data_IF_698923235364
#
_entry.id   IF_698923235364
#
_cell.length_a   1.000
_cell.length_b   1.000
_cell.length_c   1.000
_cell.angle_alpha   90.00
_cell.angle_beta   90.00
_cell.angle_gamma   90.00
#
_symmetry.space_group_name_H-M   'P 1'
#
loop_
_entity.id
_entity.type
_entity.pdbx_description
1 polymer ?
#
# COMPACT_ATOMS: atom_id res chain seq x y z
N UNK A 1 -18.05 -11.61 5.76
CA UNK A 1 -18.59 -10.49 4.52
C UNK A 1 -17.80 -9.54 4.24
N UNK A 2 -16.80 -9.42 3.35
CA UNK A 2 -16.26 -8.35 2.76
C UNK A 2 -16.47 -7.86 1.59
N UNK A 3 -17.16 -6.67 1.69
CA UNK A 3 -17.14 -6.25 0.06
C UNK A 3 -16.10 -5.55 -0.07
N UNK A 4 -15.13 -6.35 -0.98
CA UNK A 4 -14.36 -6.14 -1.98
C UNK A 4 -14.90 -5.01 -3.10
N UNK A 5 -15.47 -3.81 -2.91
CA UNK A 5 -15.11 -2.81 -3.66
C UNK A 5 -14.07 -1.88 -4.28
N UNK A 6 -13.04 -2.56 -4.64
CA UNK A 6 -12.13 -2.01 -5.56
C UNK A 6 -11.94 -2.56 -6.90
N UNK A 7 -13.04 -1.56 -7.50
CA UNK A 7 -13.91 -2.48 -8.75
C UNK A 7 -13.61 -1.18 -9.54
N UNK A 8 -12.78 -0.72 -10.62
CA UNK A 8 -12.80 -0.10 -11.74
C UNK A 8 -13.37 1.45 -11.42
N UNK A 9 -12.57 2.07 -11.03
CA UNK A 9 -12.87 3.41 -11.39
C UNK A 9 -11.85 4.11 -11.53
N UNK A 10 -10.29 3.95 -11.98
CA UNK A 10 -8.90 4.48 -12.43
C UNK A 10 -9.32 4.17 -13.66
N UNK A 11 -9.42 3.83 -14.07
CA UNK A 11 -9.89 3.25 -15.66
C UNK A 11 -10.66 4.29 -16.55
N UNK A 12 -11.70 4.20 -15.49
CA UNK A 12 -12.87 5.57 -15.97
C UNK A 12 -12.11 7.34 -16.29
N UNK A 13 -11.27 7.23 -15.16
CA UNK A 13 -10.52 8.58 -14.98
C UNK A 13 -9.57 8.76 -16.23
N UNK A 14 -8.75 7.49 -16.40
CA UNK A 14 -7.79 7.76 -17.71
C UNK A 14 -8.26 7.82 -18.76
N UNK A 15 -9.62 7.22 -18.89
CA UNK A 15 -10.36 7.61 -20.33
C UNK A 15 -10.81 8.95 -20.21
N UNK A 16 -11.26 9.66 -19.69
CA UNK A 16 -11.86 11.03 -19.33
C UNK A 16 -10.77 12.04 -19.21
N UNK A 17 -9.41 11.57 -18.98
CA UNK A 17 -7.91 11.97 -18.74
C UNK A 17 -7.50 11.83 -20.30
N UNK A 18 -7.50 11.25 -20.69
CA UNK A 18 -7.10 10.72 -22.18
C UNK A 18 -7.50 11.49 -23.81
N UNK A 19 -9.09 11.29 -23.48
CA UNK A 19 -10.04 11.88 -24.74
C UNK A 19 -10.82 13.20 -24.15
N UNK A 20 -10.82 13.45 -23.04
CA UNK A 20 -11.72 14.71 -22.61
C UNK A 20 -10.39 15.57 -22.24
N UNK A 21 -9.36 15.59 -21.29
CA UNK A 21 -8.48 16.01 -20.81
C UNK A 21 -8.36 17.53 -21.33
N UNK A 22 -7.91 16.99 -22.93
CA UNK A 22 -7.57 18.61 -23.18
C UNK A 22 -8.86 19.81 -23.49
N UNK A 23 -10.38 19.25 -24.23
CA UNK A 23 -10.85 20.48 -24.06
C UNK A 23 -11.30 20.59 -23.04
N UNK A 24 -11.77 19.59 -22.25
CA UNK A 24 -12.41 20.08 -20.76
C UNK A 24 -11.72 21.20 -19.86
N UNK A 25 -9.76 21.16 -20.24
CA UNK A 25 -8.96 22.01 -19.98
C UNK A 25 -9.44 23.32 -20.42
N UNK A 26 -9.51 23.64 -21.67
CA UNK A 26 -9.71 24.82 -22.71
C UNK A 26 -11.32 25.33 -22.01
N UNK A 27 -12.02 24.53 -22.08
CA UNK A 27 -13.39 25.16 -21.27
C UNK A 27 -13.10 25.53 -20.08
N UNK A 28 -12.32 24.93 -19.22
CA UNK A 28 -12.03 25.69 -17.75
C UNK A 28 -11.51 26.84 -17.97
N UNK A 29 -10.90 26.85 -18.68
CA UNK A 29 -9.60 27.94 -18.83
C UNK A 29 -10.05 29.43 -19.24
N UNK A 30 -11.56 29.16 -20.24
CA UNK A 30 -12.01 29.94 -21.08
C UNK A 30 -12.25 31.42 -20.37
N UNK A 31 -12.51 31.75 -18.68
CA UNK A 31 -13.20 32.96 -18.69
C UNK A 31 -11.25 34.28 -18.55
N UNK A 32 -10.22 32.99 -17.88
CA UNK A 32 -9.19 33.74 -18.37
C UNK A 32 -8.66 34.36 -20.32
N UNK A 33 -8.92 33.19 -20.63
CA UNK A 33 -8.51 33.31 -22.36
C UNK A 33 -9.69 34.97 -22.73
N UNK A 34 -10.77 34.44 -22.29
CA UNK A 34 -11.47 35.67 -22.46
C UNK A 34 -10.94 37.42 -22.09
N UNK A 35 -10.78 37.30 -20.91
CA UNK A 35 -10.10 38.18 -20.19
C UNK A 35 -8.88 38.97 -20.88
N UNK A 36 -8.10 37.91 -21.32
CA UNK A 36 -7.05 38.33 -21.76
C UNK A 36 -7.35 38.96 -23.73
N UNK A 37 -7.95 38.60 -23.81
CA UNK A 37 -8.23 39.38 -25.21
C UNK A 37 -8.83 40.30 -24.88
N UNK A 38 -9.59 41.17 -24.28
CA UNK A 38 -10.43 41.96 -23.76
C UNK A 38 -9.10 43.02 -23.25
N UNK A 39 -7.65 42.49 -22.65
CA UNK A 39 -6.83 43.08 -22.06
C UNK A 39 -5.59 43.54 -23.30
N UNK A 40 -5.47 42.49 -24.21
CA UNK A 40 -4.56 42.81 -25.41
C UNK A 40 -5.25 43.83 -26.26
N UNK A 41 -6.37 43.94 -26.38
CA UNK A 41 -7.24 44.90 -26.74
C UNK A 41 -6.62 44.60 -28.53
N UNK A 42 -6.75 43.17 -29.42
CA UNK A 42 -5.93 43.06 -30.72
C UNK A 42 -7.34 42.84 -31.53
N UNK A 43 -7.66 43.62 -32.67
CA UNK A 43 -8.67 43.32 -33.43
C UNK A 43 -9.05 42.10 -34.09
N UNK A 44 -8.19 41.50 -34.28
CA UNK A 44 -8.15 39.92 -34.90
C UNK A 44 -8.52 38.84 -34.08
N UNK A 45 -8.30 39.08 -32.81
CA UNK A 45 -8.50 37.89 -31.44
C UNK A 45 -10.28 38.45 -30.86
N UNK A 46 -10.93 39.80 -30.96
CA UNK A 46 -12.21 40.19 -31.27
C UNK A 46 -13.15 38.98 -31.85
N UNK A 47 -13.03 38.65 -32.31
CA UNK A 47 -14.18 37.66 -33.72
C UNK A 47 -14.33 36.45 -32.23
N UNK A 48 -13.17 35.63 -31.74
CA UNK A 48 -13.41 34.52 -30.76
C UNK A 48 -13.43 35.10 -29.64
N UNK A 49 -13.80 36.30 -28.95
CA UNK A 49 -14.40 36.58 -28.02
C UNK A 49 -15.52 35.87 -27.29
N UNK A 50 -16.38 35.66 -28.42
CA UNK A 50 -17.58 35.22 -28.27
C UNK A 50 -17.97 33.59 -27.86
N UNK A 51 -17.00 33.13 -28.67
CA UNK A 51 -16.86 31.36 -28.69
C UNK A 51 -16.19 31.17 -26.76
N UNK A 52 -15.16 32.30 -26.51
CA UNK A 52 -14.53 32.12 -25.14
C UNK A 52 -15.71 32.38 -23.97
N UNK A 53 -16.95 33.48 -24.34
CA UNK A 53 -17.74 34.00 -23.35
C UNK A 53 -18.34 32.55 -23.35
N UNK A 54 -18.98 32.14 -24.21
CA UNK A 54 -20.06 30.66 -24.16
C UNK A 54 -18.59 29.30 -23.04
N UNK A 55 -17.79 29.53 -23.34
CA UNK A 55 -16.67 28.22 -22.79
C UNK A 55 -16.65 29.02 -20.93
N UNK A 56 -16.99 30.15 -21.21
CA UNK A 56 -16.58 30.78 -19.28
C UNK A 56 -17.84 31.11 -18.67
N UNK A 57 -18.96 30.86 -19.52
CA UNK A 57 -20.51 30.38 -18.58
C UNK A 57 -20.43 29.03 -18.65
N UNK A 58 -20.03 27.78 -19.32
CA UNK A 58 -19.93 26.25 -19.57
C UNK A 58 -19.18 25.91 -17.86
N UNK A 59 -17.95 27.31 -17.68
CA UNK A 59 -16.93 26.61 -17.14
C UNK A 59 -17.58 26.58 -15.45
N UNK A 60 -18.36 27.27 -14.89
CA UNK A 60 -18.88 27.13 -13.70
C UNK A 60 -19.31 25.67 -13.57
N UNK A 61 -20.55 25.29 -13.90
CA UNK A 61 -20.80 23.77 -13.76
C UNK A 61 -19.95 23.34 -14.29
N UNK A 62 -19.42 23.01 -15.06
CA UNK A 62 -18.12 21.33 -15.17
C UNK A 62 -17.13 21.97 -14.08
N UNK A 63 -16.53 22.99 -13.66
CA UNK A 63 -16.27 22.88 -12.19
C UNK A 63 -16.18 22.32 -11.15
N UNK A 64 -17.99 22.42 -10.79
CA UNK A 64 -18.68 22.10 -9.62
C UNK A 64 -18.87 20.45 -10.15
N UNK A 65 -19.05 19.61 -11.14
CA UNK A 65 -19.31 18.38 -11.57
C UNK A 65 -17.99 17.83 -11.68
N UNK A 66 -16.74 18.42 -11.58
CA UNK A 66 -15.16 17.90 -11.20
C UNK A 66 -15.11 17.91 -9.86
N UNK A 67 -15.18 18.96 -9.27
CA UNK A 67 -15.46 18.63 -7.91
C UNK A 67 -16.06 17.93 -7.22
N UNK A 68 -17.41 17.33 -7.46
CA UNK A 68 -18.35 16.79 -7.30
C UNK A 68 -17.82 15.38 -7.82
N UNK A 69 -17.34 14.85 -8.85
CA UNK A 69 -16.91 13.47 -9.29
C UNK A 69 -15.50 13.27 -8.62
N UNK A 70 -14.94 14.09 -8.02
CA UNK A 70 -12.90 14.14 -7.36
C UNK A 70 -13.87 13.76 -6.28
N UNK A 71 -14.50 13.97 -5.39
CA UNK A 71 -14.86 14.31 -4.04
C UNK A 71 -15.41 13.07 -3.66
N UNK A 72 -16.79 13.02 -4.29
CA UNK A 72 -18.09 11.71 -3.93
C UNK A 72 -17.81 10.32 -3.68
N UNK A 73 -16.14 10.42 -4.39
CA UNK A 73 -15.66 8.61 -3.63
C UNK A 73 -15.64 8.56 -2.34
N UNK A 74 -14.72 10.07 -1.23
CA UNK A 74 -14.65 9.50 -0.08
C UNK A 74 -14.92 11.37 0.41
N UNK A 75 -15.15 12.06 0.38
CA UNK A 75 -15.17 13.57 0.55
C UNK A 75 -16.40 13.61 1.97
N UNK A 76 -15.81 14.59 2.70
CA UNK A 76 -16.88 15.24 3.82
C UNK A 76 -17.98 15.12 3.28
N UNK A 77 -17.87 16.09 2.02
CA UNK A 77 -19.88 16.57 1.92
C UNK A 77 -20.54 15.34 1.06
N UNK A 78 -20.78 14.01 1.44
CA UNK A 78 -21.15 13.09 1.10
C UNK A 78 -22.04 12.63 1.99
N UNK A 79 -22.07 13.25 3.65
CA UNK A 79 -22.86 13.02 4.62
C UNK A 79 -23.42 14.07 5.18
N UNK A 80 -23.13 15.59 4.44
CA UNK A 80 -23.88 16.74 4.52
C UNK A 80 -25.34 16.52 4.11
N UNK A 81 -26.11 17.53 4.98
CA UNK A 81 -27.87 17.64 4.08
C UNK A 81 -27.47 18.18 2.63
N UNK A 82 -28.49 18.09 1.73
CA UNK A 82 -28.41 18.74 0.51
C UNK A 82 -28.16 19.78 0.55
N UNK A 83 -28.65 20.98 1.44
CA UNK A 83 -28.59 22.50 1.26
C UNK A 83 -28.02 23.13 1.53
N UNK A 84 -26.45 22.09 2.38
CA UNK A 84 -24.92 21.84 2.58
C UNK A 84 -24.18 21.57 1.96
N UNK A 85 -24.66 20.70 0.92
CA UNK A 85 -23.36 19.89 0.10
C UNK A 85 -23.04 21.17 -1.43
N UNK A 86 -23.84 21.56 -1.87
CA UNK A 86 -24.04 21.67 -3.12
C UNK A 86 -23.16 23.40 -2.70
N UNK A 87 -23.41 24.43 -1.97
CA UNK A 87 -22.30 25.14 -1.78
C UNK A 87 -21.39 24.78 -1.65
N UNK A 88 -21.19 23.79 -0.65
CA UNK A 88 -19.52 23.12 -0.56
C UNK A 88 -18.73 22.83 -2.10
N UNK A 89 -19.68 22.76 -3.10
CA UNK A 89 -18.90 21.62 -4.13
C UNK A 89 -18.93 23.22 -5.04
N UNK A 90 -19.98 24.06 -4.90
CA UNK A 90 -19.50 25.65 -5.71
C UNK A 90 -18.21 26.18 -5.31
N UNK A 91 -18.15 26.37 -3.86
CA UNK A 91 -16.70 26.91 -3.15
C UNK A 91 -15.52 26.14 -3.96
N UNK A 92 -15.73 24.82 -4.03
CA UNK A 92 -14.45 24.12 -4.56
C UNK A 92 -14.37 24.42 -6.16
N UNK A 93 -15.20 24.26 -6.94
CA UNK A 93 -15.89 24.92 -8.31
C UNK A 93 -14.99 25.99 -8.31
N UNK A 94 -15.21 27.12 -7.86
CA UNK A 94 -14.51 28.72 -7.79
C UNK A 94 -13.51 28.45 -7.83
N UNK A 95 -12.68 27.49 -6.93
CA UNK A 95 -11.36 27.89 -6.47
C UNK A 95 -10.52 26.91 -7.31
N UNK A 96 -11.06 25.95 -7.75
CA UNK A 96 -10.65 24.88 -9.19
C UNK A 96 -10.07 25.58 -10.46
N UNK A 97 -11.22 26.79 -10.26
CA UNK A 97 -11.58 27.47 -11.32
C UNK A 97 -10.08 28.51 -11.72
N UNK A 98 -10.40 29.48 -10.41
CA UNK A 98 -9.53 30.40 -9.72
C UNK A 98 -8.19 29.78 -9.84
N UNK A 99 -7.50 28.96 -9.52
CA UNK A 99 -6.44 29.06 -9.83
C UNK A 99 -5.79 28.19 -11.36
N UNK A 100 -6.54 27.86 -12.04
CA UNK A 100 -6.22 26.81 -13.35
C UNK A 100 -6.28 28.84 -14.08
N UNK A 101 -7.47 29.70 -13.40
CA UNK A 101 -7.42 31.02 -14.72
C UNK A 101 -6.10 31.63 -14.53
N UNK A 102 -5.43 31.57 -12.82
CA UNK A 102 -5.01 32.20 -12.52
C UNK A 102 -3.52 32.11 -13.34
N UNK A 103 -3.49 30.67 -13.04
CA UNK A 103 -2.00 30.17 -14.06
C UNK A 103 -2.27 30.35 -15.73
N UNK A 104 -3.62 30.46 -16.18
CA UNK A 104 -3.02 30.25 -17.23
C UNK A 104 -3.37 32.87 -17.66
N UNK A 105 -3.88 32.97 -16.99
CA UNK A 105 -3.03 34.27 -17.19
C UNK A 105 -2.08 35.33 -16.73
N UNK A 106 -1.27 34.43 -16.05
CA UNK A 106 -0.07 34.99 -15.60
C UNK A 106 1.12 34.40 -16.39
N UNK A 107 0.54 33.14 -16.98
CA UNK A 107 1.59 31.91 -18.01
C UNK A 107 1.41 32.66 -19.28
N UNK A 108 0.46 33.28 -19.67
CA UNK A 108 -0.05 33.65 -20.90
C UNK A 108 1.22 35.19 -21.42
N UNK A 109 2.28 35.51 -22.53
CA UNK A 109 3.01 36.03 -22.84
C UNK A 109 1.57 37.19 -23.22
N UNK A 110 2.05 38.12 -23.38
CA UNK A 110 1.28 39.22 -24.24
C UNK A 110 1.13 39.23 -25.42
N UNK A 111 0.31 38.97 -26.04
CA UNK A 111 0.14 38.77 -27.33
C UNK A 111 0.43 39.74 -28.01
N UNK A 112 1.09 39.49 -29.84
CA UNK A 112 1.41 40.89 -30.65
C UNK A 112 0.91 40.74 -31.50
N UNK A 113 0.86 41.29 -32.40
CA UNK A 113 -0.30 41.67 -34.17
C UNK A 113 0.56 40.68 -34.96
N UNK A 114 -0.60 39.56 -35.46
CA UNK A 114 0.02 38.64 -36.10
C UNK A 114 -0.06 37.31 -35.76
N UNK A 115 0.19 37.07 -34.17
CA UNK A 115 0.59 36.05 -33.71
C UNK A 115 -1.07 35.27 -33.53
N UNK A 116 -1.60 33.99 -33.59
CA UNK A 116 -2.55 33.57 -33.27
C UNK A 116 -3.40 33.53 -31.72
N UNK A 117 -3.93 33.08 -31.09
CA UNK A 117 -4.83 33.39 -29.93
C UNK A 117 -3.76 32.46 -28.67
N UNK A 118 -3.22 30.99 -29.75
CA UNK A 118 -2.97 29.71 -29.51
C UNK A 118 -1.87 29.31 -30.05
N UNK A 119 -1.07 30.33 -30.13
CA UNK A 119 0.16 29.64 -31.14
C UNK A 119 1.28 28.96 -30.19
N UNK A 120 1.55 29.20 -28.63
CA UNK A 120 1.96 28.32 -27.60
C UNK A 120 1.00 27.15 -26.99
N UNK A 121 -0.19 27.50 -27.38
CA UNK A 121 -1.45 26.97 -26.71
C UNK A 121 -1.67 25.20 -25.65
N UNK A 122 -1.07 24.47 -26.69
CA UNK A 122 -0.55 23.11 -25.81
C UNK A 122 -0.06 23.31 -24.83
N UNK A 123 1.18 23.85 -24.66
CA UNK A 123 2.11 23.36 -23.41
C UNK A 123 0.89 24.75 -22.32
N UNK A 124 0.24 25.52 -22.46
CA UNK A 124 -0.28 26.20 -21.91
C UNK A 124 -1.50 25.03 -20.93
N UNK A 125 -2.11 24.91 -21.67
CA UNK A 125 -3.81 23.97 -21.41
C UNK A 125 -3.18 22.65 -20.76
N UNK A 126 -1.58 22.26 -21.23
CA UNK A 126 -1.26 20.69 -20.91
C UNK A 126 -1.41 21.33 -19.07
N UNK A 127 -0.49 22.55 -18.74
CA UNK A 127 -0.05 23.29 -17.39
C UNK A 127 -1.21 23.39 -16.85
N UNK A 128 -2.13 24.04 -17.40
CA UNK A 128 -3.47 24.34 -16.71
C UNK A 128 -4.19 22.64 -16.09
N UNK A 129 -4.34 21.98 -17.07
CA UNK A 129 -4.87 20.60 -17.00
C UNK A 129 -3.90 20.00 -15.83
N UNK A 130 -2.79 20.14 -16.00
CA UNK A 130 -1.66 19.53 -14.25
C UNK A 130 -2.38 20.43 -13.25
N UNK A 131 -2.20 21.56 -13.49
CA UNK A 131 -2.32 22.38 -12.13
C UNK A 131 -3.52 21.91 -11.46
N UNK A 132 -5.18 21.51 -12.57
CA UNK A 132 -6.33 20.93 -11.95
C UNK A 132 -6.43 20.10 -11.41
N UNK A 133 -5.48 18.83 -11.97
CA UNK A 133 -5.37 17.61 -11.07
C UNK A 133 -4.38 17.64 -9.91
N UNK A 134 -4.03 18.48 -9.70
CA UNK A 134 -3.05 18.79 -8.48
C UNK A 134 -3.74 19.65 -7.54
N UNK A 135 -5.01 20.44 -7.73
CA UNK A 135 -5.56 21.41 -7.31
C UNK A 135 -7.20 20.45 -6.52
N UNK A 136 -7.24 19.63 -7.97
CA UNK A 136 -8.34 18.84 -6.99
C UNK A 136 -7.81 17.22 -6.08
N UNK A 137 -6.51 17.03 -6.35
CA UNK A 137 -5.61 16.05 -5.66
C UNK A 137 -5.79 16.76 -4.35
N UNK A 138 -5.37 17.92 -3.90
CA UNK A 138 -5.26 18.63 -2.86
C UNK A 138 -6.47 18.77 -2.20
N UNK A 139 -7.25 19.21 -2.56
CA UNK A 139 -8.99 19.24 -2.15
C UNK A 139 -9.44 17.91 -1.70
N UNK A 140 -8.99 16.50 -2.43
CA UNK A 140 -9.95 14.97 -2.35
C UNK A 140 -8.49 14.63 -1.02
N UNK A 141 -7.23 15.07 -0.89
CA UNK A 141 -6.58 14.78 -0.15
C UNK A 141 -7.31 15.67 1.59
N UNK A 142 -7.46 16.46 1.76
CA UNK A 142 -8.18 17.59 2.45
C UNK A 142 -9.18 16.73 3.20
N UNK A 143 -10.40 16.67 1.79
CA UNK A 143 -11.86 16.61 2.33
C UNK A 143 -12.17 14.97 2.53
N UNK A 144 -10.54 13.71 2.56
CA UNK A 144 -11.06 12.72 3.38
C UNK A 144 -11.26 12.76 4.38
N UNK A 145 -12.08 11.82 4.86
CA UNK A 145 -12.59 12.31 6.17
C UNK A 145 -11.43 10.73 6.79
N UNK A 146 -10.79 11.75 7.92
CA UNK A 146 -9.92 10.47 8.35
C UNK A 146 -10.85 9.49 9.07
N UNK A 147 -10.88 7.90 8.80
CA UNK A 147 -11.36 6.78 9.97
C UNK A 147 -11.05 7.08 10.89
N UNK A 148 -11.86 7.68 11.89
CA UNK A 148 -11.49 8.19 13.66
C UNK A 148 -11.33 6.60 14.01
N UNK A 149 -10.02 6.73 14.38
CA UNK A 149 -8.64 6.02 15.03
C UNK A 149 -8.86 6.73 16.23
N UNK A 150 -9.59 6.07 17.56
CA UNK A 150 -9.60 6.27 18.39
C UNK A 150 -8.39 6.11 19.45
N UNK A 151 -8.09 6.50 20.36
CA UNK A 151 -7.31 6.41 21.53
C UNK A 151 -7.24 4.83 21.72
N UNK A 152 -8.12 4.69 22.23
CA UNK A 152 -8.77 3.31 22.33
C UNK A 152 -8.33 2.12 21.59
N UNK A 153 -8.85 2.30 20.41
CA UNK A 153 -8.32 1.77 18.82
C UNK A 153 -6.70 1.30 18.91
N UNK A 154 -6.15 2.68 19.32
CA UNK A 154 -4.45 2.84 19.30
C UNK A 154 -3.81 2.08 20.08
N UNK A 155 -4.49 1.98 21.55
CA UNK A 155 -3.88 1.30 22.23
C UNK A 155 -4.34 -0.16 22.63
N UNK A 156 -5.34 -0.51 22.20
CA UNK A 156 -5.96 -2.00 21.28
C UNK A 156 -4.70 -2.45 20.59
N UNK A 157 -4.30 -2.16 19.58
CA UNK A 157 -3.37 -2.08 18.68
C UNK A 157 -2.44 -2.40 19.51
N UNK A 158 -1.37 -1.71 20.09
CA UNK A 158 -0.43 -1.44 20.90
C UNK A 158 -0.28 -2.61 21.85
N UNK A 159 -1.25 -3.27 22.43
CA UNK A 159 -1.51 -4.15 23.41
C UNK A 159 -1.26 -5.71 22.52
N UNK A 160 -2.49 -5.71 21.63
CA UNK A 160 -1.52 -6.74 20.47
C UNK A 160 -0.54 -6.33 19.78
N UNK A 161 0.08 -6.02 19.81
CA UNK A 161 1.59 -5.78 19.35
C UNK A 161 2.27 -6.13 20.45
N UNK A 162 2.19 -5.68 21.70
CA UNK A 162 3.35 -6.51 22.62
C UNK A 162 2.91 -7.93 22.79
N UNK A 163 1.34 -8.24 23.06
CA UNK A 163 1.25 -9.78 22.76
C UNK A 163 2.08 -10.63 22.08
N UNK A 164 1.92 -10.09 20.77
CA UNK A 164 2.29 -10.45 19.41
C UNK A 164 4.15 -11.10 19.29
N UNK A 165 4.59 -9.63 19.63
CA UNK A 165 5.93 -9.22 20.56
C UNK A 165 6.52 -10.51 21.28
N UNK A 166 5.81 -10.53 22.10
CA UNK A 166 6.07 -11.64 23.22
C UNK A 166 6.00 -13.39 23.29
N UNK A 167 4.86 -13.68 21.86
CA UNK A 167 4.88 -15.04 21.09
C UNK A 167 5.85 -14.94 20.27
N UNK A 168 6.33 -14.08 19.51
CA UNK A 168 7.78 -14.23 18.27
C UNK A 168 8.79 -13.79 19.76
N UNK A 169 9.28 -13.80 20.13
CA UNK A 169 10.03 -13.76 20.90
C UNK A 169 10.30 -15.57 21.57
N UNK A 170 9.16 -15.85 22.61
CA UNK A 170 9.16 -17.06 22.77
C UNK A 170 9.28 -18.00 21.82
N UNK A 171 8.56 -18.28 20.32
CA UNK A 171 9.18 -18.70 19.16
C UNK A 171 10.39 -18.63 18.80
N UNK A 172 11.11 -17.45 18.46
CA UNK A 172 12.60 -17.15 18.45
C UNK A 172 13.66 -18.14 18.96
N UNK A 173 13.05 -18.08 20.23
CA UNK A 173 14.01 -18.55 21.98
C UNK A 173 13.80 -20.41 21.57
N UNK A 174 12.85 -20.86 21.01
CA UNK A 174 12.71 -22.43 20.46
C UNK A 174 13.29 -22.63 19.64
N UNK A 175 12.97 -21.44 18.02
CA UNK A 175 13.71 -22.01 17.02
C UNK A 175 15.32 -21.95 17.10
N UNK A 176 15.92 -21.50 17.92
CA UNK A 176 17.17 -20.87 18.18
C UNK A 176 17.71 -22.17 18.88
N UNK A 177 16.87 -22.93 19.96
CA UNK A 177 17.61 -23.86 21.00
C UNK A 177 17.20 -24.96 20.09
N UNK A 178 16.16 -25.13 18.88
CA UNK A 178 16.20 -26.53 18.20
C UNK A 178 17.61 -26.45 16.96
N UNK A 179 17.70 -25.28 16.39
CA UNK A 179 19.10 -24.86 15.64
C UNK A 179 19.99 -25.12 15.92
N UNK A 180 20.53 -24.72 17.71
CA UNK A 180 22.09 -24.95 17.86
C UNK A 180 21.91 -26.88 18.12
N UNK A 181 20.59 -27.82 18.85
CA UNK A 181 20.94 -28.37 18.98
C UNK A 181 21.04 -29.56 17.73
N UNK A 182 20.08 -29.26 16.26
CA UNK A 182 20.75 -29.35 15.34
C UNK A 182 22.31 -29.72 14.79
N UNK A 183 23.09 -28.08 15.19
CA UNK A 183 23.63 -28.36 14.59
C UNK A 183 25.11 -29.10 15.73
N UNK A 184 24.60 -29.49 16.94
CA UNK A 184 25.36 -29.96 17.65
C UNK A 184 25.48 -31.29 17.49
N UNK A 185 24.19 -31.81 16.78
CA UNK A 185 24.08 -33.11 16.07
C UNK A 185 24.84 -33.50 14.92
N UNK A 186 24.93 -32.75 14.04
CA UNK A 186 25.40 -32.98 12.72
C UNK A 186 27.24 -32.64 12.95
N UNK A 187 27.78 -31.83 13.79
CA UNK A 187 29.22 -32.16 14.26
C UNK A 187 29.55 -33.41 14.75
N UNK A 188 28.55 -34.22 15.28
CA UNK A 188 28.69 -35.35 16.42
C UNK A 188 28.72 -36.29 15.15
N UNK A 189 27.82 -36.43 14.31
CA UNK A 189 27.86 -37.50 13.34
C UNK A 189 29.16 -37.28 12.57
N UNK A 190 29.81 -36.33 12.01
CA UNK A 190 30.85 -35.79 11.09
C UNK A 190 32.20 -36.28 12.18
N UNK A 191 31.99 -36.46 13.27
CA UNK A 191 33.21 -36.66 13.93
C UNK A 191 33.87 -37.87 14.46
N UNK A 192 32.52 -38.77 13.87
CA UNK A 192 32.41 -40.20 14.28
C UNK A 192 32.41 -41.21 13.30
N UNK A 193 33.45 -41.70 13.93
CA UNK A 193 33.01 -43.75 13.01
C UNK A 193 32.14 -44.01 13.41
N UNK A 194 31.06 -44.90 12.61
CA UNK A 194 29.64 -45.57 12.73
C UNK A 194 30.19 -47.14 13.43
N UNK A 195 29.84 -47.16 14.56
CA UNK A 195 29.99 -48.43 15.34
C UNK A 195 28.97 -49.25 15.46
N UNK A 196 27.77 -48.35 15.37
CA UNK A 196 26.20 -48.93 15.54
C UNK A 196 25.49 -48.40 14.57
N UNK A 197 25.05 -48.60 13.34
CA UNK A 197 24.15 -47.43 12.50
C UNK A 197 22.85 -47.88 12.95
N UNK A 198 22.59 -48.92 13.23
CA UNK A 198 20.98 -49.13 13.11
C UNK A 198 19.86 -48.43 14.67
N UNK A 199 20.74 -48.19 15.71
CA UNK A 199 19.97 -47.24 16.59
C UNK A 199 20.45 -45.71 16.18
N UNK A 200 21.06 -45.34 15.36
CA UNK A 200 21.65 -44.28 15.17
C UNK A 200 20.45 -44.02 13.91
N UNK A 201 20.05 -44.52 13.23
CA UNK A 201 19.33 -44.19 12.18
C UNK A 201 17.96 -43.85 12.29
N UNK A 202 17.38 -44.68 13.64
CA UNK A 202 16.07 -44.08 13.82
C UNK A 202 15.92 -43.02 14.62
N UNK A 203 17.20 -42.66 15.48
CA UNK A 203 17.44 -41.20 16.57
C UNK A 203 17.19 -40.15 15.61
N UNK A 204 18.04 -40.15 14.76
CA UNK A 204 18.20 -39.43 13.43
C UNK A 204 16.77 -39.28 12.37
N UNK A 205 16.29 -40.19 12.31
CA UNK A 205 14.84 -40.14 11.39
C UNK A 205 13.72 -39.30 11.95
N UNK A 206 14.03 -39.44 13.71
CA UNK A 206 13.15 -38.77 14.45
C UNK A 206 13.63 -37.20 14.55
N UNK A 207 14.67 -37.08 15.24
CA UNK A 207 15.08 -35.92 14.95
C UNK A 207 14.98 -34.79 13.60
N UNK A 208 15.01 -35.63 12.62
CA UNK A 208 15.28 -34.96 11.45
C UNK A 208 13.34 -34.75 11.33
N UNK A 209 12.52 -35.55 11.77
CA UNK A 209 11.20 -35.34 11.92
C UNK A 209 10.84 -34.04 12.71
N UNK A 210 11.41 -33.89 14.06
CA UNK A 210 11.18 -33.22 14.75
C UNK A 210 11.31 -31.61 14.43
N UNK A 211 13.09 -31.19 13.49
CA UNK A 211 13.63 -30.24 13.01
C UNK A 211 12.41 -29.48 11.72
N UNK A 212 12.24 -30.66 11.37
CA UNK A 212 11.02 -30.09 10.37
C UNK A 212 9.92 -29.77 10.41
N UNK A 213 9.48 -30.61 11.45
CA UNK A 213 7.93 -29.67 12.14
C UNK A 213 7.89 -28.27 12.63
N UNK A 214 9.79 -28.50 13.84
CA UNK A 214 9.88 -26.80 14.71
C UNK A 214 9.68 -25.66 13.54
N UNK A 215 10.42 -26.01 12.54
CA UNK A 215 10.77 -25.22 11.03
C UNK A 215 8.89 -24.74 10.25
N UNK A 216 8.39 -25.69 10.31
CA UNK A 216 6.90 -25.06 9.59
C UNK A 216 6.14 -24.38 10.68
N UNK A 217 6.41 -24.94 11.59
CA UNK A 217 5.46 -24.41 13.25
C UNK A 217 5.87 -23.14 13.20
N UNK A 218 7.02 -22.53 12.79
CA UNK A 218 8.10 -21.26 13.07
C UNK A 218 7.29 -20.67 11.90
N UNK A 219 7.17 -20.78 10.76
CA UNK A 219 7.02 -20.69 9.16
C UNK A 219 5.66 -19.54 9.27
N UNK A 220 4.58 -20.55 10.06
CA UNK A 220 2.86 -20.15 10.19
C UNK A 220 3.03 -19.20 10.85
N UNK A 221 4.05 -19.20 12.01
CA UNK A 221 3.93 -18.57 13.18
C UNK A 221 4.40 -16.32 12.83
N UNK A 222 5.29 -16.76 11.85
CA UNK A 222 5.87 -15.24 11.55
C UNK A 222 4.93 -15.10 10.25
N UNK A 223 4.46 -15.83 9.89
CA UNK A 223 3.53 -15.29 9.02
C UNK A 223 2.33 -14.71 9.19
N UNK A 224 1.53 -15.29 10.53
CA UNK A 224 0.59 -14.39 11.06
C UNK A 224 1.44 -13.58 11.66
N UNK A 225 2.40 -13.15 12.17
CA UNK A 225 2.77 -12.00 12.71
C UNK A 225 3.08 -11.06 11.22
N UNK A 226 3.65 -11.26 10.38
CA UNK A 226 3.51 -10.23 9.44
C UNK A 226 2.38 -9.59 8.67
N UNK A 227 1.48 -10.72 9.18
CA UNK A 227 -0.30 -10.27 8.62
C UNK A 227 -0.64 -9.41 9.62
N UNK A 228 0.03 -9.13 11.01
CA UNK A 228 -0.31 -8.70 12.13
C UNK A 228 0.26 -7.15 11.86
N UNK A 229 1.61 -7.18 11.35
CA UNK A 229 2.32 -5.85 10.87
C UNK A 229 1.46 -5.07 10.38
N UNK A 230 1.33 -5.41 8.87
CA UNK A 230 0.44 -4.95 7.99
C UNK A 230 -0.64 -4.18 8.69
N UNK A 231 -1.66 -4.67 9.16
CA UNK A 231 -2.79 -4.56 10.25
C UNK A 231 -1.96 -2.90 11.20
N UNK A 232 -1.17 -2.81 12.06
CA UNK A 232 -0.64 -2.42 12.32
C UNK A 232 0.06 -1.23 12.25
N UNK A 233 1.05 -1.36 11.01
CA UNK A 233 1.84 -0.23 10.12
C UNK A 233 0.56 0.55 9.29
N UNK A 234 -0.72 -0.12 9.01
CA UNK A 234 -2.28 0.56 8.95
C UNK A 234 -2.77 1.70 9.84
N UNK A 235 -2.66 1.11 11.46
CA UNK A 235 -3.16 1.92 12.28
C UNK A 235 -2.28 3.06 12.32
N UNK A 236 -1.02 2.70 12.85
CA UNK A 236 -0.26 3.80 12.98
C UNK A 236 0.23 5.15 11.97
N UNK A 237 -0.79 4.68 10.50
CA UNK A 237 -0.32 5.57 9.41
C UNK A 237 -1.87 6.63 10.10
N UNK A 238 -2.84 6.01 10.08
CA UNK A 238 -3.61 6.68 10.46
C UNK A 238 -3.55 7.42 12.09
N UNK A 239 -2.88 6.72 12.69
CA UNK A 239 -3.03 7.53 14.55
C UNK A 239 -2.43 8.53 14.22
N UNK A 240 -1.48 8.59 13.02
CA UNK A 240 -0.46 9.91 12.83
C UNK A 240 -1.01 11.36 12.35
N UNK A 241 -2.19 11.11 11.51
CA UNK A 241 -2.97 11.99 10.34
C UNK A 241 -4.06 12.52 11.27
N UNK A 242 -4.41 11.80 11.96
CA UNK A 242 -5.76 12.26 13.00
C UNK A 242 -5.91 13.16 13.88
N UNK A 243 -4.46 13.66 14.62
CA UNK A 243 -4.20 15.11 15.51
C UNK A 243 -4.14 15.92 14.16
N UNK A 244 -3.81 15.89 13.26
CA UNK A 244 -3.89 17.37 11.96
C UNK A 244 -5.31 17.35 11.70
N UNK A 245 -6.24 16.65 11.54
CA UNK A 245 -7.20 16.20 10.94
C UNK A 245 -8.83 16.86 11.41
N UNK A 246 -8.80 16.43 13.18
CA UNK A 246 -9.54 16.43 14.14
C UNK A 246 -9.73 17.64 15.45
N UNK A 247 -10.34 18.46 15.12
CA UNK A 247 -10.64 19.71 16.34
C UNK A 247 -10.40 19.06 17.77
N UNK A 248 -9.36 18.47 18.18
CA UNK A 248 -9.69 17.88 19.59
C UNK A 248 -8.81 18.46 20.17
N UNK A 249 -8.83 18.69 22.08
CA UNK A 249 -8.23 19.40 23.02
C UNK A 249 -6.45 18.75 22.55
N UNK A 250 -5.86 19.48 22.99
CA UNK A 250 -4.12 19.77 23.10
C UNK A 250 -4.06 18.42 23.94
N UNK A 251 -4.83 18.13 25.15
CA UNK A 251 -4.22 16.84 25.76
C UNK A 251 -4.75 15.34 24.92
N UNK A 252 -5.93 15.26 24.71
CA UNK A 252 -6.15 14.48 23.34
C UNK A 252 -4.96 13.75 22.39
N UNK A 253 -4.76 15.36 21.68
CA UNK A 253 -4.01 15.24 21.02
C UNK A 253 -2.04 14.33 21.50
N UNK A 254 -1.92 15.21 22.45
CA UNK A 254 -1.17 14.42 23.22
C UNK A 254 -1.03 12.86 23.08
N UNK A 255 -1.63 12.46 24.31
CA UNK A 255 -2.45 10.90 24.19
C UNK A 255 -2.36 9.93 22.97
N UNK A 256 -2.84 10.75 21.71
CA UNK A 256 -3.16 10.42 21.03
C UNK A 256 -1.81 9.99 20.53
N UNK A 257 -0.65 11.18 19.74
CA UNK A 257 1.22 11.11 19.80
C UNK A 257 1.61 10.36 20.68
N UNK A 258 1.57 9.92 22.04
CA UNK A 258 1.77 9.24 22.47
C UNK A 258 1.67 7.36 22.25
N UNK A 259 0.58 7.23 22.55
CA UNK A 259 -0.35 5.98 21.92
C UNK A 259 0.56 5.62 20.30
N UNK A 260 0.52 6.18 19.71
CA UNK A 260 0.88 6.32 18.45
C UNK A 260 2.60 5.86 18.20
N UNK A 261 3.21 6.75 19.26
CA UNK A 261 4.56 6.56 18.95
C UNK A 261 5.28 5.36 20.07
N UNK A 262 3.98 5.20 20.75
CA UNK A 262 4.06 3.36 21.33
C UNK A 262 4.26 1.95 20.34
N UNK A 263 2.81 2.11 20.00
CA UNK A 263 2.35 1.21 18.95
C UNK A 263 3.86 0.76 17.52
N UNK A 264 4.29 2.77 17.47
CA UNK A 264 5.00 2.39 16.12
C UNK A 264 6.46 1.99 16.99
N UNK A 265 6.98 1.73 17.89
CA UNK A 265 8.11 0.95 18.42
C UNK A 265 7.57 -0.17 18.64
N UNK A 266 6.96 -0.59 19.43
CA UNK A 266 6.02 -2.11 19.35
C UNK A 266 5.91 -2.55 17.79
N UNK A 267 5.58 -1.78 16.80
CA UNK A 267 5.89 -1.97 15.41
C UNK A 267 7.14 -2.67 14.95
N UNK A 268 7.96 -1.74 15.08
CA UNK A 268 9.71 -1.83 14.46
C UNK A 268 10.27 -2.67 15.09
N UNK A 269 10.42 -2.99 16.54
CA UNK A 269 10.42 -4.35 16.98
C UNK A 269 9.90 -5.34 16.74
N UNK A 270 8.85 -5.55 16.62
CA UNK A 270 8.39 -6.77 15.84
C UNK A 270 9.10 -7.02 14.56
N UNK A 271 8.91 -6.29 13.52
CA UNK A 271 9.59 -6.50 12.68
C UNK A 271 10.76 -7.42 13.05
N UNK A 272 11.77 -6.40 13.49
CA UNK A 272 13.14 -7.11 13.85
C UNK A 272 13.28 -8.64 13.94
N UNK A 273 12.28 -8.66 15.26
CA UNK A 273 12.32 -9.68 15.66
C UNK A 273 11.61 -11.40 14.95
N UNK A 274 10.63 -10.82 13.92
CA UNK A 274 10.09 -11.63 12.39
C UNK A 274 11.02 -11.91 11.84
N UNK A 275 11.90 -10.70 11.20
CA UNK A 275 13.18 -10.52 10.25
C UNK A 275 14.39 -11.66 11.18
N UNK A 276 14.27 -11.38 12.29
CA UNK A 276 15.63 -12.49 12.92
C UNK A 276 14.96 -13.75 12.86
N UNK A 277 13.86 -13.65 13.34
CA UNK A 277 13.00 -15.29 13.08
C UNK A 277 13.21 -15.81 11.79
N UNK A 278 12.63 -15.85 11.18
CA UNK A 278 12.87 -15.89 9.73
C UNK A 278 14.70 -16.30 9.06
N UNK A 279 15.40 -15.36 9.52
CA UNK A 279 16.79 -16.12 9.48
C UNK A 279 17.24 -17.25 10.07
N UNK A 280 16.79 -17.40 11.19
CA UNK A 280 17.33 -18.33 12.00
C UNK A 280 16.21 -19.71 11.71
N UNK A 281 15.04 -19.97 11.12
CA UNK A 281 14.39 -20.82 10.24
C UNK A 281 15.10 -21.45 9.10
N UNK A 282 15.67 -20.15 8.27
CA UNK A 282 16.40 -20.66 7.46
C UNK A 282 17.78 -21.37 7.63
N UNK A 283 18.42 -20.96 8.25
CA UNK A 283 19.46 -21.93 9.32
C UNK A 283 18.89 -23.14 9.27
N UNK A 284 18.02 -23.20 10.58
CA UNK A 284 17.30 -24.40 10.63
C UNK A 284 17.17 -25.53 9.26
N UNK A 285 16.93 -24.72 8.04
CA UNK A 285 16.18 -25.55 7.22
C UNK A 285 17.39 -26.04 6.67
N UNK A 286 18.28 -25.59 6.57
CA UNK A 286 19.99 -25.64 5.70
C UNK A 286 20.27 -27.17 6.70
N UNK A 287 20.47 -26.65 8.29
CA UNK A 287 20.79 -27.61 9.07
C UNK A 287 20.21 -28.73 8.63
N UNK A 288 19.03 -29.01 9.05
CA UNK A 288 18.08 -29.98 8.67
C UNK A 288 17.84 -31.06 7.50
N UNK A 289 18.48 -30.13 5.87
CA UNK A 289 18.54 -30.36 5.06
C UNK A 289 20.21 -31.02 5.18
N UNK A 290 21.47 -31.08 5.51
CA UNK A 290 22.64 -31.16 5.71
C UNK A 290 21.92 -32.85 7.12
N UNK A 291 21.51 -32.60 7.82
CA UNK A 291 20.90 -33.61 8.74
C UNK A 291 20.18 -35.01 7.38
N UNK A 292 19.22 -34.21 6.82
CA UNK A 292 18.84 -35.45 5.83
C UNK A 292 20.07 -36.12 5.08
N UNK A 293 21.39 -35.33 4.22
CA UNK A 293 22.11 -36.23 3.50
C UNK A 293 23.15 -36.99 4.64
N UNK A 294 23.48 -36.09 5.84
CA UNK A 294 24.34 -36.93 6.69
C UNK A 294 23.65 -38.74 6.82
N UNK A 295 21.92 -38.41 7.12
CA UNK A 295 21.68 -39.83 7.25
C UNK A 295 21.54 -40.43 6.13
N UNK A 296 21.31 -40.04 5.21
CA UNK A 296 21.96 -40.91 3.57
C UNK A 296 23.22 -41.76 3.38
N UNK A 297 24.15 -40.74 4.26
CA UNK A 297 25.25 -41.38 3.59
C UNK A 297 26.17 -41.91 4.87
N UNK A 298 25.51 -41.97 6.12
CA UNK A 298 26.22 -42.39 7.11
C UNK A 298 25.27 -43.62 7.75
N UNK A 299 23.90 -44.23 7.47
CA UNK A 299 23.56 -44.89 7.75
C UNK A 299 23.00 -46.35 6.98
N UNK A 300 23.93 -46.08 6.07
CA UNK A 300 24.37 -47.29 4.99
C UNK A 300 22.94 -47.66 4.18
N UNK A 301 22.30 -49.03 3.55
CA UNK A 301 21.08 -48.79 3.25
C UNK A 301 19.87 -48.57 4.08
N UNK A 302 19.55 -48.93 4.57
CA UNK A 302 18.43 -47.71 5.32
C UNK A 302 17.77 -46.73 5.70
N UNK A 303 19.81 -45.90 5.24
CA UNK A 303 19.67 -44.17 5.32
C UNK A 303 19.22 -44.05 3.48
N UNK A 304 19.63 -44.83 2.67
CA UNK A 304 19.71 -44.60 1.32
C UNK A 304 18.22 -44.72 0.87
N UNK A 305 17.16 -45.88 1.42
CA UNK A 305 15.90 -46.40 1.08
C UNK A 305 15.32 -45.40 1.57
N UNK A 306 15.44 -44.54 2.82
CA UNK A 306 14.08 -43.57 3.70
C UNK A 306 14.76 -42.28 3.10
N UNK A 307 16.16 -42.07 2.35
CA UNK A 307 16.19 -40.79 1.50
C UNK A 307 15.14 -40.95 0.26
N UNK A 308 15.81 -41.88 -0.15
CA UNK A 308 14.63 -42.21 -1.84
C UNK A 308 12.90 -41.58 -1.45
N UNK A 309 12.48 -42.62 -0.66
CA UNK A 309 10.81 -42.29 -0.29
C UNK A 309 10.76 -41.61 0.16
N UNK A 310 11.98 -40.44 0.70
CA UNK A 310 11.09 -38.74 1.21
C UNK A 310 11.55 -38.49 0.44
N UNK A 311 12.45 -38.16 -0.71
CA UNK A 311 12.51 -37.12 -2.09
C UNK A 311 11.22 -37.59 -2.77
N UNK A 312 11.12 -38.63 -3.21
CA UNK A 312 9.62 -39.17 -3.77
C UNK A 312 8.20 -38.46 -3.10
N UNK A 313 8.12 -38.54 -1.89
CA UNK A 313 7.09 -37.94 -0.93
C UNK A 313 6.76 -36.44 -1.83
N UNK A 314 8.42 -35.85 -1.31
CA UNK A 314 8.22 -34.73 -2.00
C UNK A 314 7.78 -33.86 -2.75
N UNK A 315 8.43 -34.42 -3.89
CA UNK A 315 7.92 -34.70 -5.25
C UNK A 315 6.52 -34.81 -6.10
N UNK A 316 6.13 -35.68 -5.12
CA UNK A 316 4.34 -36.38 -5.42
C UNK A 316 3.71 -34.85 -4.40
N UNK A 317 4.44 -34.55 -3.62
CA UNK A 317 3.78 -33.18 -2.51
C UNK A 317 3.68 -31.80 -3.86
N UNK A 318 4.90 -31.60 -4.17
CA UNK A 318 5.32 -30.68 -5.00
C UNK A 318 4.33 -30.44 -6.61
N UNK A 319 4.02 -31.55 -7.02
CA UNK A 319 2.97 -31.87 -8.17
C UNK A 319 2.17 -31.52 -7.92
N UNK A 320 1.43 -32.15 -6.53
CA UNK A 320 0.09 -31.81 -6.32
C UNK A 320 0.15 -30.59 -6.04
N UNK A 321 0.92 -29.76 -5.61
CA UNK A 321 0.45 -28.21 -4.87
C UNK A 321 0.73 -27.26 -6.72
N UNK A 322 1.19 -27.79 -7.63
CA UNK A 322 1.94 -27.55 -8.91
C UNK A 322 0.15 -27.21 -9.60
N UNK A 323 -0.56 -28.82 -9.90
CA UNK A 323 -1.87 -28.85 -10.18
C UNK A 323 -2.82 -28.28 -9.11
N UNK A 324 -3.07 -27.79 -8.32
CA UNK A 324 -3.70 -27.45 -7.05
C UNK A 324 -3.78 -25.92 -7.72
N UNK A 325 -2.73 -25.12 -7.82
CA UNK A 325 -2.45 -23.84 -8.07
C UNK A 325 -3.06 -23.81 -9.95
N UNK A 326 -2.78 -24.34 -10.73
CA UNK A 326 -2.96 -24.66 -12.08
C UNK A 326 -4.69 -24.51 -11.76
N UNK A 327 -5.24 -25.22 -11.12
CA UNK A 327 -6.70 -25.15 -11.22
C UNK A 327 -7.64 -24.89 -10.24
N UNK A 328 -6.79 -23.98 -8.96
CA UNK A 328 -7.38 -23.43 -8.05
C UNK A 328 -7.04 -21.80 -8.14
N UNK A 329 -6.64 -21.46 -9.16
CA UNK A 329 -6.95 -19.96 -9.16
C UNK A 329 -7.90 -19.22 -9.76
N UNK A 330 -8.99 -19.57 -9.97
CA UNK A 330 -9.59 -19.24 -10.73
C UNK A 330 -11.26 -18.91 -9.25
N UNK A 331 -11.10 -18.28 -8.50
CA UNK A 331 -12.66 -18.23 -7.00
C UNK A 331 -11.08 -16.33 -6.34
#
# INVERSE_FOLDING_TARGET
MSRNRSGCGGCALAFLALFFGLPLAMVLVSPAIAARIIVDDIPEHAVYLREWLWGAAVSLPLGVLLARFALNRNGRLRRSPIPKRWPGFLLRGVVLLAAMNAFVFLGKKPSVPGDHVIDDGMSLFVGAALTGVVVLGAMAWWDRRPRRVTVEEVRAAAAEADRTLKRVRAENARVRRQAEQVQARLVKLQARNPARPDVEFHSLRVFHRESYQCADTAHLAYGSAQTSLRTMAFVVRHARVAPLQLVVSKRARAEMRAAAAHLQRSQSELRTQVDQGLDMVRTLNANTSDLKHEIRDNCGRQGREWFEALEERVEQAREERRVANRFGGGQ
#
